data_IF_150167830648
#
_entry.id   IF_150167830648
#
_cell.length_a   1.000
_cell.length_b   1.000
_cell.length_c   1.000
_cell.angle_alpha   90.00
_cell.angle_beta   90.00
_cell.angle_gamma   90.00
#
_symmetry.space_group_name_H-M   'P 1'
#
loop_
_entity.id
_entity.type
_entity.pdbx_description
1 polymer ?
#
# COMPACT_ATOMS: atom_id res chain seq x y z
N UNK A 1 5.84 -19.43 -0.42
CA UNK A 1 5.98 -18.23 -0.26
C UNK A 1 5.26 -17.48 -1.08
N UNK A 2 4.32 -16.81 -1.47
CA UNK A 2 3.69 -15.82 -2.31
C UNK A 2 4.22 -14.48 -2.24
N UNK A 3 4.94 -13.87 -3.23
CA UNK A 3 5.77 -12.35 -3.11
C UNK A 3 4.57 -11.21 -2.55
N UNK A 4 4.98 -10.92 -1.95
CA UNK A 4 4.40 -9.76 -1.22
C UNK A 4 4.53 -8.59 -2.43
N UNK A 5 3.51 -7.71 -2.81
CA UNK A 5 3.45 -7.19 -3.80
C UNK A 5 3.03 -5.60 -2.96
N UNK A 6 4.33 -4.81 -2.71
CA UNK A 6 3.76 -3.64 -2.05
C UNK A 6 3.98 -2.44 -2.96
N UNK A 7 2.14 -1.99 -2.91
CA UNK A 7 2.38 -0.57 -4.15
C UNK A 7 3.14 0.42 -3.68
N UNK A 8 3.83 1.39 -4.80
CA UNK A 8 4.65 2.31 -5.07
C UNK A 8 3.58 3.23 -5.48
N UNK A 9 3.98 4.68 -6.21
CA UNK A 9 3.66 5.65 -6.45
C UNK A 9 3.67 5.01 -7.95
N UNK A 10 4.35 4.40 -8.84
CA UNK A 10 3.89 4.01 -9.79
C UNK A 10 2.46 3.27 -10.11
N UNK A 11 2.15 2.57 -9.39
CA UNK A 11 0.87 1.52 -9.33
C UNK A 11 0.07 2.28 -9.34
N UNK A 12 -1.00 1.80 -9.92
CA UNK A 12 -2.48 2.26 -9.75
C UNK A 12 -3.90 1.17 -9.34
N UNK A 13 -4.62 1.71 -8.50
CA UNK A 13 -5.45 0.75 -7.89
C UNK A 13 -6.49 0.77 -8.71
N UNK A 14 -7.47 0.18 -8.67
CA UNK A 14 -9.06 0.12 -9.03
C UNK A 14 -9.92 -0.61 -8.18
N UNK A 15 -10.99 0.49 -7.89
CA UNK A 15 -11.75 -0.71 -6.46
C UNK A 15 -12.96 -0.65 -7.20
N UNK A 16 -13.88 -1.37 -7.51
CA UNK A 16 -15.04 -1.45 -7.73
C UNK A 16 -15.92 -1.88 -6.83
N UNK A 17 -17.20 -1.01 -6.61
CA UNK A 17 -18.19 -1.18 -5.26
C UNK A 17 -19.28 -1.28 -5.69
N UNK A 18 -19.82 -2.16 -6.46
CA UNK A 18 -21.27 -2.96 -6.78
C UNK A 18 -22.21 -1.70 -6.56
N UNK A 19 -22.60 -0.20 -6.67
CA UNK A 19 -23.41 0.17 -6.61
C UNK A 19 -23.71 0.88 -4.80
N UNK A 20 -22.75 0.64 -4.27
CA UNK A 20 -22.66 0.75 -3.09
C UNK A 20 -21.38 2.31 -3.05
N UNK A 21 -21.91 3.32 -2.13
CA UNK A 21 -20.95 3.96 -2.26
C UNK A 21 -19.64 3.82 -1.48
N UNK A 22 -18.82 3.93 -2.91
CA UNK A 22 -17.17 3.82 -2.16
C UNK A 22 -16.29 4.96 -1.47
N UNK A 23 -17.05 6.06 -1.52
CA UNK A 23 -16.37 6.70 -0.21
C UNK A 23 -16.44 6.74 0.93
N UNK A 24 -16.90 5.60 1.34
CA UNK A 24 -17.04 4.70 2.72
C UNK A 24 -15.82 3.84 2.40
N UNK A 25 -15.51 3.15 1.47
CA UNK A 25 -14.50 1.70 1.62
C UNK A 25 -12.97 2.54 1.48
N UNK A 26 -12.73 3.60 0.48
CA UNK A 26 -11.20 4.17 -0.01
C UNK A 26 -11.20 5.60 0.60
N UNK A 27 -11.91 5.89 2.16
CA UNK A 27 -11.52 6.95 2.85
C UNK A 27 -11.77 8.44 2.07
N UNK A 28 -13.11 8.01 1.30
CA UNK A 28 -13.22 9.41 0.56
C UNK A 28 -12.71 9.83 -0.77
N UNK A 29 -12.78 8.62 -1.09
CA UNK A 29 -11.99 8.76 -2.38
C UNK A 29 -12.96 8.24 -3.92
N UNK A 30 -14.30 8.57 -3.83
CA UNK A 30 -14.92 8.55 -4.68
C UNK A 30 -15.54 7.38 -5.35
N UNK A 31 -16.44 7.29 -6.09
CA UNK A 31 -17.30 6.48 -6.51
C UNK A 31 -16.47 5.60 -8.20
N UNK A 32 -15.83 4.46 -8.17
CA UNK A 32 -15.34 3.68 -9.31
C UNK A 32 -13.94 4.35 -9.73
N UNK A 33 -13.71 4.81 -8.86
CA UNK A 33 -11.97 4.92 -8.48
C UNK A 33 -11.18 4.04 -8.76
N UNK A 34 -10.05 4.75 -10.00
CA UNK A 34 -8.65 4.08 -9.68
C UNK A 34 -7.87 5.17 -9.01
N UNK A 35 -6.91 4.91 -8.51
CA UNK A 35 -6.04 5.71 -7.61
C UNK A 35 -4.32 5.29 -7.52
N UNK A 36 -3.62 6.22 -6.96
CA UNK A 36 -2.34 5.69 -6.66
C UNK A 36 -2.12 5.70 -5.14
N UNK A 37 -0.94 4.74 -5.16
CA UNK A 37 -0.96 4.59 -3.57
C UNK A 37 -0.75 5.81 -3.10
N UNK A 38 -0.15 6.74 -3.73
CA UNK A 38 0.31 7.98 -2.73
C UNK A 38 -1.56 9.32 -2.45
N UNK A 39 -2.54 8.75 -3.40
CA UNK A 39 -3.39 9.02 -3.29
C UNK A 39 -4.18 8.70 -2.54
N UNK A 40 -3.95 7.25 -1.91
CA UNK A 40 -4.46 6.61 -0.95
C UNK A 40 -4.33 7.39 0.40
N UNK A 41 -2.62 6.77 0.76
CA UNK A 41 -2.16 7.28 1.95
C UNK A 41 -2.61 8.62 2.07
N UNK A 42 -2.54 9.69 1.17
CA UNK A 42 -3.22 11.14 1.35
C UNK A 42 -4.27 10.78 1.95
N UNK A 43 -5.49 10.56 1.43
CA UNK A 43 -6.64 10.39 1.71
C UNK A 43 -6.71 9.86 3.09
N UNK A 44 -5.89 8.52 3.45
CA UNK A 44 -5.88 7.89 5.13
C UNK A 44 -5.13 9.02 6.11
N UNK A 45 -4.29 9.68 5.68
CA UNK A 45 -3.69 10.66 6.79
C UNK A 45 -4.96 12.01 6.90
N UNK A 46 -5.45 12.40 5.92
CA UNK A 46 -6.62 13.62 6.23
C UNK A 46 -7.73 12.82 7.02
N UNK A 47 -8.02 11.51 6.74
CA UNK A 47 -9.00 10.95 7.81
C UNK A 47 -8.82 10.73 9.20
N UNK A 48 -7.30 10.17 9.12
CA UNK A 48 -6.84 10.72 10.37
C UNK A 48 -6.84 11.73 11.33
N UNK A 49 -6.35 12.28 10.49
CA UNK A 49 -6.09 13.92 10.61
C UNK A 49 -7.96 14.82 11.72
N UNK A 50 -7.97 14.94 12.31
CA UNK A 50 -8.58 15.89 12.85
C UNK A 50 -8.96 16.96 12.36
N UNK A 51 -10.48 17.96 11.73
CA UNK A 51 -9.93 19.02 11.47
C UNK A 51 -9.54 20.25 12.56
N UNK A 52 -9.22 20.79 12.12
CA UNK A 52 -8.90 21.77 12.40
C UNK A 52 -7.00 21.84 13.11
N UNK A 53 -6.06 20.58 12.78
CA UNK A 53 -5.04 20.44 13.57
C UNK A 53 -3.78 20.45 11.86
N UNK A 54 -3.39 22.03 11.68
CA UNK A 54 -2.69 22.25 10.49
C UNK A 54 -1.62 22.08 11.05
N UNK A 55 -0.69 21.23 12.11
CA UNK A 55 0.60 20.68 11.94
C UNK A 55 0.26 19.27 12.50
N UNK A 56 -0.33 18.27 10.99
CA UNK A 56 -0.53 16.88 10.92
C UNK A 56 0.61 16.66 10.34
N UNK A 57 1.74 16.90 10.99
CA UNK A 57 3.64 16.48 10.53
C UNK A 57 3.82 15.06 10.99
N UNK A 58 2.76 14.41 11.68
CA UNK A 58 2.54 13.31 12.32
C UNK A 58 2.88 11.72 11.96
N UNK A 59 2.19 11.61 11.21
CA UNK A 59 1.71 10.39 10.54
C UNK A 59 2.50 9.42 10.20
N UNK A 60 3.87 9.42 10.89
CA UNK A 60 5.14 8.95 10.80
C UNK A 60 4.64 6.77 10.64
N UNK A 61 3.44 6.66 10.93
CA UNK A 61 2.68 5.32 10.69
C UNK A 61 2.83 5.06 9.25
N UNK A 62 2.87 5.61 8.35
CA UNK A 62 3.04 5.75 7.17
C UNK A 62 4.49 5.77 6.11
N UNK A 63 5.84 5.94 7.31
CA UNK A 63 6.84 6.39 6.80
C UNK A 63 7.41 4.58 6.57
N UNK A 64 8.29 4.02 5.34
CA UNK A 64 8.53 3.37 4.84
C UNK A 64 9.46 3.12 6.20
N UNK A 65 10.00 3.51 7.28
CA UNK A 65 11.12 3.53 8.46
C UNK A 65 10.41 2.57 9.78
N UNK A 66 9.24 3.25 9.67
CA UNK A 66 8.17 2.67 10.70
C UNK A 66 7.94 3.94 11.95
N UNK A 67 7.33 3.72 12.72
CA UNK A 67 7.54 4.83 14.10
C UNK A 67 8.18 3.85 15.32
N UNK A 68 9.30 4.04 15.51
CA UNK A 68 9.09 3.54 17.21
C UNK A 68 8.61 3.54 18.33
N UNK A 69 8.60 2.24 18.31
CA UNK A 69 7.10 1.62 19.58
C UNK A 69 8.04 0.64 20.62
N UNK A 70 6.79 0.37 21.63
CA UNK A 70 6.98 -1.04 22.79
C UNK A 70 5.71 -1.88 22.05
N UNK A 71 5.45 -3.08 22.25
CA UNK A 71 4.33 -3.60 22.28
C UNK A 71 4.04 -4.34 23.21
N UNK A 72 3.34 -4.66 24.26
CA UNK A 72 3.07 -5.81 24.93
C UNK A 72 2.52 -6.60 24.40
N UNK A 73 2.39 -7.84 24.88
CA UNK A 73 2.15 -8.73 24.15
C UNK A 73 0.72 -9.77 25.27
N UNK A 74 -0.47 -9.84 25.06
CA UNK A 74 -0.97 -10.11 26.18
C UNK A 74 -0.68 -11.65 27.01
N UNK A 75 0.11 -12.43 25.96
CA UNK A 75 1.01 -14.09 26.79
C UNK A 75 1.99 -13.46 26.81
N UNK A 76 2.32 -12.56 27.10
CA UNK A 76 4.15 -12.39 27.21
C UNK A 76 4.31 -11.27 28.52
N UNK A 77 5.30 -11.86 29.21
CA UNK A 77 5.83 -10.53 30.38
C UNK A 77 6.38 -9.86 29.71
N UNK A 78 6.40 -8.51 29.55
CA UNK A 78 7.11 -7.01 29.67
C UNK A 78 6.42 -6.67 27.94
N UNK A 79 7.17 -4.91 27.79
CA UNK A 79 7.20 -4.28 26.76
C UNK A 79 8.37 -4.58 26.03
N UNK A 80 8.47 -4.95 24.54
CA UNK A 80 8.85 -5.27 23.73
C UNK A 80 9.29 -4.03 22.76
N UNK A 81 10.47 -3.82 22.96
CA UNK A 81 10.73 -2.61 21.87
C UNK A 81 10.75 -2.94 20.39
N UNK A 82 10.19 -2.22 19.28
CA UNK A 82 10.26 -2.27 17.85
C UNK A 82 9.92 -1.05 17.01
N UNK A 83 9.29 -1.26 15.87
CA UNK A 83 8.79 -0.36 15.25
C UNK A 83 7.37 -0.83 14.55
N UNK A 84 6.23 0.10 14.32
CA UNK A 84 5.36 -0.21 13.54
C UNK A 84 4.81 0.81 13.14
N UNK A 85 4.27 0.01 11.64
CA UNK A 85 4.02 1.26 10.03
C UNK A 85 2.86 0.29 9.63
N UNK A 86 2.27 1.35 8.91
CA UNK A 86 0.67 0.78 7.91
C UNK A 86 1.71 0.63 6.34
N UNK A 87 1.02 -0.49 5.86
CA UNK A 87 1.93 -0.79 4.48
C UNK A 87 0.24 -1.17 3.69
N UNK A 88 0.57 -0.65 2.80
CA UNK A 88 -0.35 -1.09 1.19
C UNK A 88 0.05 -2.73 0.76
N UNK A 89 -1.04 -3.98 0.71
CA UNK A 89 0.26 -4.76 -0.35
C UNK A 89 -1.20 -5.26 -0.91
N UNK A 90 -0.29 -5.35 -2.57
CA UNK A 90 -1.80 -5.96 -3.03
C UNK A 90 -0.97 -7.72 -3.21
N UNK A 91 -2.54 -8.20 -3.31
CA UNK A 91 -2.18 -9.69 -3.18
C UNK A 91 -2.94 -10.36 -4.52
N UNK A 92 -2.25 -10.49 -5.39
CA UNK A 92 -2.97 -11.07 -6.65
C UNK A 92 -3.85 -12.51 -6.22
N UNK A 93 -4.93 -13.13 -6.75
CA UNK A 93 -5.70 -14.37 -6.86
C UNK A 93 -4.38 -15.15 -7.58
N UNK A 94 -3.56 -15.25 -9.00
CA UNK A 94 -2.87 -16.12 -8.88
C UNK A 94 -1.51 -15.53 -8.75
N UNK A 95 -0.55 -16.26 -7.86
CA UNK A 95 0.75 -15.80 -7.28
C UNK A 95 1.54 -15.42 -8.90
N UNK A 96 2.35 -14.59 -8.78
CA UNK A 96 3.24 -13.62 -9.38
C UNK A 96 3.84 -14.43 -10.40
N UNK A 97 3.78 -14.77 -11.33
CA UNK A 97 4.59 -16.14 -11.81
C UNK A 97 6.47 -15.10 -12.14
N UNK A 98 6.90 -15.79 -12.31
CA UNK A 98 8.58 -14.39 -12.77
C UNK A 98 8.50 -14.11 -14.16
N UNK A 99 8.25 -13.41 -14.13
CA UNK A 99 8.58 -12.84 -16.10
C UNK A 99 9.21 -13.77 -16.74
N UNK A 100 8.52 -14.49 -17.69
CA UNK A 100 9.46 -15.74 -18.53
C UNK A 100 10.15 -14.65 -19.34
N UNK A 101 11.12 -14.59 -19.48
CA UNK A 101 11.53 -14.46 -20.36
C UNK A 101 11.05 -14.79 -21.63
N UNK A 102 10.69 -13.72 -22.42
CA UNK A 102 10.11 -14.25 -23.85
C UNK A 102 10.47 -15.15 -24.56
N UNK A 103 10.26 -16.57 -24.90
CA UNK A 103 11.41 -16.95 -25.95
C UNK A 103 11.84 -16.01 -27.08
N UNK A 104 11.39 -14.73 -27.60
CA UNK A 104 11.80 -14.12 -28.60
C UNK A 104 12.86 -12.98 -28.03
N UNK A 105 12.67 -12.72 -26.70
CA UNK A 105 13.80 -11.64 -26.31
C UNK A 105 15.42 -12.37 -26.49
N UNK A 106 15.71 -13.53 -26.18
CA UNK A 106 16.85 -14.10 -27.28
C UNK A 106 16.98 -13.60 -28.78
N UNK A 107 15.42 -13.71 -29.83
CA UNK A 107 15.95 -12.99 -30.85
C UNK A 107 16.03 -11.60 -31.23
N UNK A 108 15.66 -11.16 -30.17
CA UNK A 108 15.51 -9.28 -30.27
C UNK A 108 17.11 -8.86 -29.75
N UNK A 109 17.70 -9.81 -29.24
CA UNK A 109 19.16 -9.37 -28.90
C UNK A 109 20.33 -9.43 -29.81
N UNK A 110 19.78 -10.60 -30.95
CA UNK A 110 20.78 -11.14 -32.08
C UNK A 110 20.32 -10.04 -33.01
N UNK A 111 19.25 -9.24 -33.32
CA UNK A 111 18.61 -8.23 -34.16
C UNK A 111 19.15 -6.68 -33.64
N UNK A 112 20.64 -6.40 -33.93
CA UNK A 112 21.11 -4.97 -34.12
C UNK A 112 20.74 -4.04 -34.97
N UNK A 113 19.28 -3.67 -34.25
CA UNK A 113 18.29 -2.80 -34.82
C UNK A 113 18.09 -1.50 -34.08
#
# INVERSE_FOLDING_TARGET
MSGKIVLDDSDVVSIFTGGSNPAIYTFGLGSGSTFKSSELIKAAKTWVAKPGTENNSYCWWFNPDGLKCQVLFANEIGWKPGKVRIRLEFIPDEPKVPPQESPLDDLRSNLDI
#
